data_IF_436094296167
#
_entry.id   IF_436094296167
#
_cell.length_a   1.000
_cell.length_b   1.000
_cell.length_c   1.000
_cell.angle_alpha   90.00
_cell.angle_beta   90.00
_cell.angle_gamma   90.00
#
_symmetry.space_group_name_H-M   'P 1'
#
loop_
_entity.id
_entity.type
_entity.pdbx_description
1 polymer ?
#
# COMPACT_ATOMS: atom_id res chain seq x y z
N UNK A 1 -14.05 -13.88 19.73
CA UNK A 1 -14.19 -12.39 19.49
C UNK A 1 -13.17 -11.94 20.46
N UNK A 2 -12.02 -11.09 19.93
CA UNK A 2 -10.89 -10.87 20.89
C UNK A 2 -11.74 -9.19 21.02
N UNK A 3 -12.18 -8.62 22.27
CA UNK A 3 -12.55 -7.16 22.31
C UNK A 3 -11.49 -6.36 22.27
N UNK A 4 -10.94 -5.91 20.93
CA UNK A 4 -9.80 -5.01 20.76
C UNK A 4 -10.49 -3.69 21.43
N UNK A 5 -9.96 -2.94 22.21
CA UNK A 5 -10.51 -1.18 22.64
C UNK A 5 -9.46 -0.57 22.47
N UNK A 6 -9.40 0.50 21.44
CA UNK A 6 -8.36 0.96 21.40
C UNK A 6 -8.84 2.53 21.55
N UNK A 7 -7.97 2.63 22.92
CA UNK A 7 -8.21 3.95 23.55
C UNK A 7 -7.87 5.33 23.30
N UNK A 8 -6.79 5.41 21.92
CA UNK A 8 -5.80 6.54 21.28
C UNK A 8 -5.88 5.95 19.70
N UNK A 9 -5.38 6.47 18.83
CA UNK A 9 -4.98 6.74 17.38
C UNK A 9 -3.73 6.09 17.75
N UNK A 10 -2.62 5.51 18.20
CA UNK A 10 -1.32 4.75 18.05
C UNK A 10 -1.43 3.68 17.93
N UNK A 11 -2.45 3.08 19.47
CA UNK A 11 -2.82 1.76 19.76
C UNK A 11 -3.23 0.82 18.24
N UNK A 12 -5.02 2.14 17.66
CA UNK A 12 -4.86 1.63 16.08
C UNK A 12 -3.95 1.38 15.46
N UNK A 13 -3.08 2.44 15.18
CA UNK A 13 -1.79 2.07 14.13
C UNK A 13 -1.12 0.66 14.51
N UNK A 14 -0.71 0.57 15.50
CA UNK A 14 -0.02 -0.28 15.86
C UNK A 14 -0.86 -1.36 15.86
N UNK A 15 -2.21 -1.88 15.97
CA UNK A 15 -2.98 -3.28 15.46
C UNK A 15 -3.19 -3.03 14.14
N UNK A 16 -3.27 -2.28 13.44
CA UNK A 16 -3.04 -2.21 12.25
C UNK A 16 -1.73 -2.64 11.02
N UNK A 17 -0.95 -1.98 12.08
CA UNK A 17 0.90 -2.55 11.32
C UNK A 17 1.09 -3.96 11.59
N UNK A 18 0.34 -5.10 12.63
CA UNK A 18 0.26 -5.88 13.60
C UNK A 18 -0.25 -6.94 12.33
N UNK A 19 -1.56 -6.42 12.38
CA UNK A 19 -2.27 -7.54 11.04
C UNK A 19 -1.74 -7.03 9.86
N UNK A 20 -1.09 -5.81 9.33
CA UNK A 20 -0.45 -6.00 7.72
C UNK A 20 0.16 -6.50 8.04
N UNK A 21 1.38 -7.21 8.75
CA UNK A 21 2.85 -8.12 9.10
C UNK A 21 1.89 -9.40 8.64
N UNK A 22 0.83 -9.90 9.06
CA UNK A 22 -0.04 -11.58 9.44
C UNK A 22 -0.55 -11.63 8.15
N UNK A 23 -1.17 -10.54 7.18
CA UNK A 23 -1.60 -10.83 6.07
C UNK A 23 -1.07 -10.62 4.67
N UNK A 24 0.55 -10.37 4.84
CA UNK A 24 1.13 -10.51 3.62
C UNK A 24 0.72 -10.28 2.36
N UNK A 25 0.44 -8.13 2.77
CA UNK A 25 -0.17 -7.40 1.77
C UNK A 25 1.23 -7.14 0.49
N UNK A 26 1.49 -8.19 0.04
CA UNK A 26 2.78 -7.88 -0.63
C UNK A 26 2.51 -8.21 -2.39
N UNK A 27 3.12 -7.61 -2.52
CA UNK A 27 3.77 -7.42 -4.02
C UNK A 27 5.32 -8.24 -3.73
N UNK A 28 5.99 -7.84 -5.11
CA UNK A 28 6.41 -8.60 -6.71
C UNK A 28 6.69 -9.57 -6.70
N UNK A 29 6.84 -10.43 -5.60
CA UNK A 29 8.00 -12.26 -5.56
C UNK A 29 6.42 -13.27 -6.33
N UNK A 30 4.97 -12.52 -6.48
CA UNK A 30 4.37 -12.89 -7.86
C UNK A 30 4.38 -12.97 -9.11
N UNK A 31 5.27 -11.78 -9.45
CA UNK A 31 6.00 -11.66 -10.76
C UNK A 31 7.02 -12.31 -11.55
N UNK A 32 7.80 -13.03 -10.09
CA UNK A 32 8.97 -13.91 -10.32
C UNK A 32 8.67 -14.96 -11.34
N UNK A 33 7.29 -16.00 -11.62
CA UNK A 33 6.72 -16.46 -12.57
C UNK A 33 5.94 -15.41 -13.57
N UNK A 34 6.09 -14.31 -14.27
CA UNK A 34 5.85 -13.65 -14.76
C UNK A 34 4.15 -13.33 -14.61
N UNK A 35 3.53 -12.67 -15.78
CA UNK A 35 1.97 -12.54 -16.00
C UNK A 35 0.97 -12.98 -15.88
N UNK A 36 1.48 -14.62 -15.89
CA UNK A 36 0.40 -15.97 -15.42
C UNK A 36 0.73 -15.81 -14.19
N UNK A 37 1.45 -15.95 -13.24
CA UNK A 37 1.82 -16.54 -11.97
C UNK A 37 1.41 -15.50 -11.25
N UNK A 38 1.28 -13.80 -11.68
CA UNK A 38 0.73 -12.87 -11.10
C UNK A 38 -0.95 -12.93 -10.70
N UNK A 39 -1.19 -13.58 -12.18
CA UNK A 39 -2.88 -13.30 -12.72
C UNK A 39 -3.74 -14.59 -11.30
N UNK A 40 -2.27 -15.51 -11.22
CA UNK A 40 -3.17 -17.08 -10.70
C UNK A 40 -2.72 -16.49 -9.04
N UNK A 41 -1.81 -15.46 -8.68
CA UNK A 41 -1.88 -15.23 -7.51
C UNK A 41 -3.24 -14.55 -7.13
N UNK A 42 -3.84 -13.61 -7.79
CA UNK A 42 -4.69 -12.80 -7.76
C UNK A 42 -5.67 -13.21 -7.74
N UNK A 43 -6.35 -14.43 -8.21
CA UNK A 43 -7.33 -15.52 -8.44
C UNK A 43 -7.40 -16.06 -7.08
N UNK A 44 -6.02 -16.58 -6.48
CA UNK A 44 -5.99 -17.64 -5.40
C UNK A 44 -6.21 -16.65 -3.97
N UNK A 45 -5.91 -14.97 -4.34
CA UNK A 45 -5.73 -14.47 -2.97
C UNK A 45 -7.48 -13.98 -3.09
N UNK A 46 -8.66 -14.00 -4.71
CA UNK A 46 -9.74 -13.60 -4.63
C UNK A 46 -10.52 -15.14 -4.05
N UNK A 47 -10.29 -16.38 -4.45
CA UNK A 47 -11.10 -17.48 -3.62
C UNK A 47 -10.90 -17.68 -2.53
N UNK A 48 -9.60 -16.95 -1.81
CA UNK A 48 -9.61 -17.19 -0.09
C UNK A 48 -10.34 -16.13 0.35
N UNK A 49 -10.94 -15.26 -0.48
CA UNK A 49 -11.67 -14.29 0.10
C UNK A 49 -10.91 -13.12 0.73
N UNK A 50 -9.29 -13.18 0.81
CA UNK A 50 -8.33 -11.88 0.89
C UNK A 50 -7.94 -10.93 0.01
N UNK A 51 -8.56 -9.97 0.47
CA UNK A 51 -8.23 -8.35 -0.28
C UNK A 51 -6.49 -8.29 -0.56
N UNK A 52 -6.77 -7.32 -1.49
CA UNK A 52 -5.13 -6.92 -1.70
C UNK A 52 -5.28 -5.64 -2.52
N UNK A 53 -4.60 -5.16 -1.93
CA UNK A 53 -3.96 -3.36 -3.05
C UNK A 53 -2.65 -3.55 -3.60
N UNK A 54 -2.44 -2.46 -4.97
CA UNK A 54 -1.27 -2.15 -5.40
C UNK A 54 -1.15 -2.94 -6.54
N UNK A 55 -2.50 -3.95 -6.99
CA UNK A 55 -2.25 -4.93 -8.17
C UNK A 55 -3.67 -5.17 -8.70
N UNK A 56 -3.47 -5.60 -9.89
CA UNK A 56 -5.19 -5.53 -10.50
C UNK A 56 -4.81 -5.79 -11.70
N UNK A 57 -5.90 -6.57 -12.35
CA UNK A 57 -5.94 -6.69 -14.19
C UNK A 57 -5.87 -5.57 -15.01
N UNK A 58 -6.03 -4.27 -14.67
CA UNK A 58 -5.42 -3.36 -15.13
C UNK A 58 -5.48 -2.16 -14.52
N UNK A 59 -4.77 -0.87 -14.77
CA UNK A 59 -4.03 0.05 -13.56
C UNK A 59 -5.49 1.11 -12.81
N UNK A 60 -6.81 1.05 -13.67
CA UNK A 60 -7.50 0.92 -13.31
C UNK A 60 -8.05 0.09 -11.66
N UNK A 61 -8.04 -0.86 -12.02
CA UNK A 61 -8.37 -2.28 -10.63
C UNK A 61 -6.79 -1.55 -9.73
N UNK A 62 -5.92 -1.84 -10.04
CA UNK A 62 -4.60 -1.41 -9.43
C UNK A 62 -4.72 -0.62 -8.47
N UNK A 63 -4.89 0.85 -8.92
CA UNK A 63 -5.08 1.70 -7.57
C UNK A 63 -6.23 2.14 -7.57
N UNK A 64 -7.19 1.32 -7.33
CA UNK A 64 -8.53 1.45 -6.70
C UNK A 64 -8.74 1.87 -5.09
N UNK A 65 -7.51 0.62 -4.61
CA UNK A 65 -7.45 0.33 -3.26
C UNK A 65 -8.42 -0.60 -2.61
N UNK A 66 -8.60 -0.22 -1.25
CA UNK A 66 -10.10 -1.13 -0.57
C UNK A 66 -10.02 0.38 0.60
N UNK A 67 -11.33 0.14 0.92
CA UNK A 67 -12.29 0.64 2.26
C UNK A 67 -12.93 -0.34 3.11
N UNK A 68 -12.09 -0.59 3.95
CA UNK A 68 -12.60 -1.39 5.47
C UNK A 68 -13.31 -0.86 6.34
N UNK A 69 -14.72 -1.50 7.13
CA UNK A 69 -15.45 -0.23 7.75
C UNK A 69 -15.38 -1.11 8.92
N UNK A 70 -14.15 -0.61 9.85
CA UNK A 70 -14.01 -1.33 11.44
C UNK A 70 -14.45 0.13 12.47
N UNK A 71 -15.14 -0.64 13.07
CA UNK A 71 -15.71 0.01 14.36
C UNK A 71 -16.51 1.34 13.93
N UNK A 72 -17.17 1.63 13.05
CA UNK A 72 -17.91 2.75 12.18
C UNK A 72 -16.74 3.78 11.62
N UNK A 73 -15.55 3.81 11.84
CA UNK A 73 -14.44 4.01 10.91
C UNK A 73 -14.23 3.36 9.29
N UNK A 74 -14.07 4.35 8.52
CA UNK A 74 -13.89 3.66 7.34
C UNK A 74 -12.10 3.66 7.07
N UNK A 75 -11.62 2.64 6.78
CA UNK A 75 -9.84 2.89 7.02
C UNK A 75 -10.09 3.18 5.06
N UNK A 76 -9.12 3.76 4.58
CA UNK A 76 -8.86 3.34 2.88
C UNK A 76 -7.46 2.76 3.02
N UNK A 77 -7.33 2.07 2.06
CA UNK A 77 -5.98 1.22 1.76
C UNK A 77 -5.93 1.11 0.42
N UNK A 78 -3.79 1.71 0.14
CA UNK A 78 -3.97 2.60 -1.12
C UNK A 78 -2.39 1.25 -1.11
N UNK A 79 -1.99 1.07 -2.34
CA UNK A 79 -0.61 0.30 -2.46
C UNK A 79 -0.35 0.70 -3.62
N UNK A 80 1.66 1.10 -3.18
CA UNK A 80 2.12 1.65 -4.22
C UNK A 80 3.54 1.09 -4.48
N UNK A 81 4.21 0.95 -5.63
CA UNK A 81 5.14 0.06 -5.65
C UNK A 81 6.31 0.83 -6.29
N UNK A 82 7.40 1.33 -6.17
CA UNK A 82 8.71 2.26 -6.55
C UNK A 82 9.62 0.94 -6.30
N UNK A 83 9.83 0.06 -6.33
CA UNK A 83 10.51 -1.00 -6.19
C UNK A 83 9.65 -2.44 -7.22
N UNK A 84 9.82 -2.60 -8.41
CA UNK A 84 9.07 -3.63 -8.96
C UNK A 84 10.02 -4.60 -9.81
N UNK A 85 9.15 -5.55 -10.75
CA UNK A 85 9.92 -6.03 -11.63
C UNK A 85 9.88 -5.65 -12.86
N UNK A 86 10.15 -4.03 -13.05
CA UNK A 86 10.52 -3.66 -14.34
C UNK A 86 9.16 -3.04 -15.13
N UNK A 87 8.97 -2.42 -16.49
CA UNK A 87 8.32 -1.86 -17.28
C UNK A 87 7.03 -2.98 -17.50
N UNK A 88 7.61 -4.14 -17.48
CA UNK A 88 6.67 -5.42 -18.09
C UNK A 88 5.40 -5.89 -16.69
N UNK A 89 5.85 -5.15 -15.29
CA UNK A 89 5.09 -5.74 -13.69
C UNK A 89 4.36 -4.58 -13.79
N UNK A 90 4.33 -3.63 -14.66
CA UNK A 90 3.54 -2.24 -14.77
C UNK A 90 1.80 -2.37 -15.07
N UNK A 91 0.76 -2.16 -14.33
CA UNK A 91 -0.08 -2.05 -15.04
C UNK A 91 -0.55 -0.92 -15.87
N UNK A 92 -1.09 -1.23 -16.99
CA UNK A 92 -1.79 -0.03 -18.39
C UNK A 92 -3.13 -0.86 -18.06
N UNK A 93 -3.62 0.27 -19.07
CA UNK A 93 -4.85 0.36 -19.19
C UNK A 93 -5.48 -0.91 -19.48
N UNK A 94 -4.92 -1.80 -20.33
CA UNK A 94 -5.07 -3.43 -20.98
C UNK A 94 -4.52 -5.20 -20.30
N UNK A 95 -3.94 -4.18 -19.69
CA UNK A 95 -2.70 -4.96 -18.82
C UNK A 95 -2.60 -5.11 -17.50
N UNK A 96 -2.97 -6.12 -16.92
CA UNK A 96 -2.74 -7.16 -15.45
C UNK A 96 -0.95 -6.21 -15.32
N UNK A 97 -0.81 -6.30 -13.71
CA UNK A 97 0.37 -5.65 -13.35
C UNK A 97 0.34 -5.15 -11.74
N UNK A 98 1.02 -4.43 -11.16
CA UNK A 98 0.97 -3.93 -10.38
C UNK A 98 1.25 -2.07 -10.64
N UNK A 99 1.01 -1.62 -9.53
CA UNK A 99 1.18 0.23 -9.35
C UNK A 99 2.46 0.68 -9.96
N UNK A 100 2.52 1.62 -10.50
CA UNK A 100 3.78 2.55 -10.57
C UNK A 100 3.47 3.84 -9.31
N UNK A 101 4.72 3.05 -8.61
CA UNK A 101 4.92 4.36 -7.30
C UNK A 101 5.67 6.16 -8.01
N UNK A 102 6.25 5.67 -9.33
CA UNK A 102 6.72 6.77 -9.99
C UNK A 102 5.50 7.17 -10.76
N UNK A 103 4.66 6.75 -10.97
CA UNK A 103 3.67 7.74 -11.73
C UNK A 103 2.88 8.57 -11.08
N UNK A 104 3.35 9.80 -10.37
CA UNK A 104 2.67 11.28 -10.17
C UNK A 104 1.17 11.54 -10.14
N UNK A 105 1.11 11.74 -11.66
CA UNK A 105 -0.45 11.69 -11.95
C UNK A 105 -1.29 10.80 -11.08
N UNK A 106 -1.33 9.32 -11.40
CA UNK A 106 -1.97 8.44 -10.49
C UNK A 106 -2.36 7.78 -9.32
N UNK A 107 -1.33 7.99 -8.91
CA UNK A 107 -0.70 7.83 -7.37
C UNK A 107 -1.27 9.45 -7.11
N UNK A 108 -1.65 10.46 -7.01
CA UNK A 108 -1.90 11.58 -6.85
C UNK A 108 -3.29 11.38 -6.45
N UNK A 109 -3.90 11.50 -7.87
CA UNK A 109 -5.49 11.14 -8.08
C UNK A 109 -5.57 9.85 -7.55
N UNK A 110 -5.23 8.77 -7.42
CA UNK A 110 -5.61 7.68 -5.95
C UNK A 110 -5.82 8.44 -4.71
N UNK A 111 -5.05 9.00 -4.36
CA UNK A 111 -4.71 9.18 -3.00
C UNK A 111 -5.86 10.56 -2.95
N UNK A 112 -6.48 11.32 -3.18
CA UNK A 112 -7.38 12.40 -3.44
C UNK A 112 -8.46 11.61 -3.48
N UNK A 113 -8.84 10.60 -4.20
CA UNK A 113 -10.01 9.75 -4.14
C UNK A 113 -10.23 9.26 -3.29
N UNK A 114 -9.32 8.48 -2.71
CA UNK A 114 -9.30 7.19 -1.45
C UNK A 114 -9.86 8.31 0.04
N UNK A 115 -9.27 9.50 0.19
CA UNK A 115 -9.48 10.63 1.36
C UNK A 115 -10.80 10.83 1.13
N UNK A 116 -11.31 10.81 -0.20
CA UNK A 116 -12.68 11.72 -0.02
C UNK A 116 -13.83 9.96 0.33
N UNK A 117 -13.14 8.77 0.38
CA UNK A 117 -13.48 7.48 0.66
C UNK A 117 -13.45 6.87 2.30
N UNK A 118 -12.52 7.70 2.78
CA UNK A 118 -12.60 7.22 3.95
C UNK A 118 -11.96 8.01 5.24
N UNK A 119 -11.81 7.65 6.58
CA UNK A 119 -11.89 8.88 7.35
C UNK A 119 -10.66 8.60 7.98
N UNK A 120 -10.02 7.48 7.56
CA UNK A 120 -8.28 7.03 7.98
C UNK A 120 -7.57 6.51 6.45
N UNK A 121 -6.80 6.87 5.82
CA UNK A 121 -5.85 6.67 4.75
C UNK A 121 -4.61 6.27 5.02
N UNK A 122 -4.08 4.86 4.63
CA UNK A 122 -3.24 3.98 4.82
C UNK A 122 -2.32 3.65 3.54
N UNK A 123 -1.20 4.19 3.38
CA UNK A 123 -0.53 3.83 1.92
C UNK A 123 0.40 2.49 2.38
N UNK A 124 0.00 1.86 1.78
CA UNK A 124 1.22 0.55 1.56
C UNK A 124 2.57 0.97 0.40
N UNK A 125 3.17 1.33 1.38
CA UNK A 125 4.84 1.89 0.06
C UNK A 125 5.54 0.87 0.09
N UNK A 126 6.19 -0.51 -0.84
CA UNK A 126 7.04 -1.06 -1.28
C UNK A 126 7.83 -0.30 -1.99
N UNK A 127 9.11 0.22 -1.23
CA UNK A 127 10.48 1.00 -1.68
C UNK A 127 11.83 0.83 -1.04
N UNK A 128 12.46 1.83 -1.19
CA UNK A 128 13.58 1.45 -0.20
C UNK A 128 15.04 0.89 -1.23
N UNK A 129 15.54 0.71 -0.16
CA UNK A 129 17.04 -0.32 -0.71
C UNK A 129 17.46 -1.65 0.06
N UNK A 130 17.35 -2.59 -0.57
CA UNK A 130 17.75 -3.90 0.29
C UNK A 130 18.71 -3.80 1.20
N UNK A 131 18.59 -4.01 2.77
CA UNK A 131 19.63 -4.05 3.20
C UNK A 131 19.99 -2.27 3.78
N UNK A 132 18.76 -1.42 3.46
CA UNK A 132 18.94 -0.40 4.08
C UNK A 132 18.60 0.01 5.29
N UNK A 133 18.81 0.62 6.27
CA UNK A 133 18.45 0.93 7.77
C UNK A 133 18.64 2.53 7.65
N UNK A 134 18.86 2.94 6.73
CA UNK A 134 18.35 4.47 6.70
C UNK A 134 17.06 5.28 5.17
N UNK A 135 16.29 5.86 5.60
CA UNK A 135 14.99 6.51 4.74
C UNK A 135 16.26 7.05 4.25
N UNK A 136 16.28 7.20 2.60
CA UNK A 136 16.37 8.57 1.35
C UNK A 136 15.54 9.60 1.31
N UNK A 137 16.56 10.88 0.80
CA UNK A 137 15.45 11.69 0.25
C UNK A 137 14.20 11.72 -0.18
N UNK A 138 14.22 11.15 -1.70
CA UNK A 138 12.83 10.92 -2.27
C UNK A 138 11.87 9.89 -1.62
N UNK A 139 12.01 9.12 -0.72
CA UNK A 139 11.14 8.76 0.18
C UNK A 139 10.89 9.47 1.12
N UNK A 140 10.82 10.19 1.83
CA UNK A 140 10.80 11.50 2.34
C UNK A 140 10.07 12.46 1.75
N UNK A 141 10.20 12.68 0.97
CA UNK A 141 10.06 13.67 -0.26
C UNK A 141 8.66 13.11 -0.88
N UNK A 142 8.13 11.73 -1.22
CA UNK A 142 7.20 11.06 -1.32
C UNK A 142 6.07 11.12 -0.14
N UNK A 143 6.84 10.49 0.90
CA UNK A 143 5.94 10.32 2.23
C UNK A 143 5.04 12.19 2.59
N UNK A 144 5.86 13.09 2.11
CA UNK A 144 5.38 14.12 2.71
C UNK A 144 4.74 14.58 1.70
N UNK A 145 4.50 14.42 0.68
CA UNK A 145 3.72 14.46 -0.61
C UNK A 145 2.16 14.03 -0.07
N UNK A 146 2.65 12.98 0.00
CA UNK A 146 1.28 12.15 0.06
C UNK A 146 0.42 12.04 1.30
N UNK A 147 1.44 12.65 2.61
CA UNK A 147 1.03 12.79 3.67
C UNK A 147 -0.01 14.75 3.49
N UNK A 148 0.57 14.92 2.35
CA UNK A 148 -0.06 16.73 2.08
C UNK A 148 -1.60 16.42 1.45
N UNK A 149 -1.57 15.35 0.83
CA UNK A 149 -2.99 15.05 -0.42
C UNK A 149 -4.03 14.35 0.32
N UNK A 150 -3.89 13.89 1.65
CA UNK A 150 -4.28 13.32 3.37
C UNK A 150 -4.35 11.82 3.40
N UNK A 151 -3.05 11.41 3.00
CA UNK A 151 -2.43 10.09 3.87
C UNK A 151 -2.12 10.20 5.14
N UNK A 152 -2.50 9.39 6.40
CA UNK A 152 -2.73 9.53 7.71
C UNK A 152 -1.68 8.62 7.92
N UNK A 153 -1.43 7.53 7.33
CA UNK A 153 -0.29 6.62 7.85
C UNK A 153 0.57 6.23 6.25
N UNK A 154 1.95 5.75 6.33
CA UNK A 154 2.67 5.00 5.35
C UNK A 154 3.33 4.39 5.97
N UNK A 155 3.11 3.18 5.72
CA UNK A 155 3.79 1.33 5.72
C UNK A 155 4.44 1.27 4.19
N UNK A 156 6.37 1.60 5.00
CA UNK A 156 7.48 0.78 4.31
C UNK A 156 7.14 -0.42 3.89
N UNK A 157 7.92 -1.28 3.25
CA UNK A 157 8.43 -2.55 3.12
C UNK A 157 9.80 -2.50 1.54
N UNK A 158 9.54 -3.48 1.67
CA UNK A 158 10.83 -4.06 0.55
C UNK A 158 12.43 -4.32 1.84
N UNK A 159 12.95 -3.39 2.33
CA UNK A 159 14.34 -2.78 2.80
C UNK A 159 14.69 -4.36 3.49
N UNK A 160 13.54 -5.14 3.84
CA UNK A 160 14.15 -6.65 4.54
C UNK A 160 14.94 -6.46 6.07
N UNK A 161 14.82 -4.81 6.41
CA UNK A 161 15.23 -4.05 7.52
C UNK A 161 14.62 -3.61 8.23
N UNK A 162 14.90 -3.35 9.65
CA UNK A 162 13.54 -2.22 10.34
C UNK A 162 14.69 -1.10 9.76
N UNK A 163 13.28 0.07 9.46
CA UNK A 163 13.65 1.35 9.40
C UNK A 163 13.17 2.06 10.40
N UNK A 164 13.89 2.81 11.29
CA UNK A 164 13.42 4.26 12.16
C UNK A 164 12.12 4.63 11.90
N UNK A 165 10.89 4.40 12.99
CA UNK A 165 9.53 5.17 12.93
C UNK A 165 10.11 6.60 12.44
N UNK A 166 9.77 7.43 11.69
CA UNK A 166 9.70 9.10 11.52
C UNK A 166 8.64 9.49 11.52
N UNK A 167 8.32 10.20 12.58
CA UNK A 167 7.61 11.32 12.78
C UNK A 167 7.08 12.52 12.05
N UNK A 168 6.97 12.71 10.73
CA UNK A 168 6.49 13.83 9.68
C UNK A 168 5.28 14.65 10.01
N UNK A 169 5.82 15.86 10.77
CA UNK A 169 4.69 16.90 11.36
C UNK A 169 4.04 17.18 10.25
N UNK A 170 2.24 16.81 10.08
CA UNK A 170 1.28 17.39 9.67
C UNK A 170 0.91 19.04 9.81
N UNK A 171 1.10 19.43 8.96
CA UNK A 171 0.71 21.05 9.05
C UNK A 171 -0.60 21.27 9.23
#
# INVERSE_FOLDING_TARGET
MIPFRFDNTEDTIAFLVEKFKEYKLTYPDSYIFGLPGFMDTLQNLNAAGISYVGGGKNSESAYHGRVYKVRGMRIGVLGFAKVNGGPDSIAKKDKPGVTDGYDVQSTESAITHMRELSDVLIILAHWGGEGSFCTRDWEIASAKKWLSLGADLIVGSHTHSLIPLTHLPLR
#
